data_IF_628111851643
#
_entry.id   IF_628111851643
#
_cell.length_a   1.000
_cell.length_b   1.000
_cell.length_c   1.000
_cell.angle_alpha   90.00
_cell.angle_beta   90.00
_cell.angle_gamma   90.00
#
_symmetry.space_group_name_H-M   'P 1'
#
loop_
_entity.id
_entity.type
_entity.pdbx_description
1 polymer ?
#
# COMPACT_ATOMS: atom_id res chain seq x y z
N UNK A 1 -1.45 2.57 -17.06
CA UNK A 1 -1.63 0.62 -17.01
C UNK A 1 -3.35 0.75 -16.82
N UNK A 2 -4.12 1.88 -16.49
CA UNK A 2 -5.57 1.36 -17.12
C UNK A 2 -5.98 2.45 -17.96
N UNK A 3 -6.91 2.05 -18.88
CA UNK A 3 -7.24 2.76 -20.35
C UNK A 3 -8.70 3.77 -20.09
N UNK A 4 -8.71 4.89 -20.39
CA UNK A 4 -10.55 5.37 -20.68
C UNK A 4 -11.70 4.44 -20.21
N UNK A 5 -11.62 3.29 -20.26
CA UNK A 5 -12.50 2.62 -20.14
C UNK A 5 -12.33 1.83 -18.87
N UNK A 6 -11.42 1.92 -18.12
CA UNK A 6 -11.33 1.16 -16.68
C UNK A 6 -10.69 0.10 -16.93
N UNK A 7 -10.15 -0.25 -17.97
CA UNK A 7 -9.50 -1.79 -18.50
C UNK A 7 -8.42 -1.88 -18.15
N UNK A 8 -7.78 -3.20 -18.30
CA UNK A 8 -6.20 -3.14 -17.98
C UNK A 8 -5.78 -3.42 -19.12
N UNK A 9 -4.36 -1.99 -19.12
CA UNK A 9 -3.92 -1.59 -20.42
C UNK A 9 -2.67 -2.06 -20.34
N UNK A 10 -1.80 -2.50 -18.70
CA UNK A 10 -0.16 -2.76 -18.55
C UNK A 10 0.08 -3.81 -19.34
N UNK A 11 -0.73 -4.32 -19.84
CA UNK A 11 0.17 -5.90 -20.73
C UNK A 11 0.58 -6.74 -19.82
N UNK A 12 1.49 -7.40 -19.65
CA UNK A 12 2.22 -8.35 -18.33
C UNK A 12 3.22 -7.71 -17.51
N UNK A 13 2.70 -6.18 -17.30
CA UNK A 13 3.40 -5.29 -16.38
C UNK A 13 2.95 -5.91 -14.63
N UNK A 14 3.37 -5.36 -13.48
CA UNK A 14 3.02 -5.73 -12.24
C UNK A 14 2.47 -4.08 -11.70
N UNK A 15 1.10 -3.74 -11.58
CA UNK A 15 0.96 -2.84 -10.53
C UNK A 15 0.76 -3.32 -9.22
N UNK A 16 1.30 -2.30 -8.28
CA UNK A 16 1.53 -2.93 -6.85
C UNK A 16 0.61 -1.39 -6.44
N UNK A 17 -0.23 -1.49 -5.47
CA UNK A 17 -1.06 -0.65 -4.66
C UNK A 17 -0.76 -0.62 -3.04
N UNK A 18 -0.60 0.17 -2.97
CA UNK A 18 -0.01 0.14 -1.09
C UNK A 18 -0.81 0.37 -0.18
N UNK A 19 -1.66 0.09 -0.53
CA UNK A 19 -2.73 0.45 0.94
C UNK A 19 -3.70 1.05 0.83
N UNK A 20 -4.69 1.67 1.75
CA UNK A 20 -5.52 2.99 1.97
C UNK A 20 -6.46 3.46 0.50
N UNK A 21 -7.08 1.96 0.57
CA UNK A 21 -8.49 2.31 -1.07
C UNK A 21 -9.47 2.75 -0.36
N UNK A 22 -9.71 3.05 1.04
CA UNK A 22 -10.81 3.44 1.37
C UNK A 22 -10.75 4.49 2.73
N UNK A 23 -12.12 5.36 3.13
CA UNK A 23 -12.25 6.37 3.74
C UNK A 23 -11.70 7.56 3.02
N UNK A 24 -12.24 8.78 4.32
CA UNK A 24 -11.76 10.03 3.89
C UNK A 24 -13.01 10.25 2.15
N UNK A 25 -12.99 9.77 1.59
CA UNK A 25 -14.34 9.70 0.53
C UNK A 25 -15.24 8.83 0.44
N UNK A 26 -16.37 8.49 -0.96
CA UNK A 26 -17.62 7.79 -0.58
C UNK A 26 -17.21 6.90 -1.83
N UNK A 27 -16.13 6.81 -2.54
CA UNK A 27 -15.82 6.13 -3.90
C UNK A 27 -15.67 4.57 -3.39
N UNK A 28 -15.40 4.36 -2.10
CA UNK A 28 -15.07 2.83 -1.50
C UNK A 28 -15.49 1.53 -2.64
N UNK A 29 -16.74 1.29 -3.05
CA UNK A 29 -16.96 0.58 -3.62
C UNK A 29 -16.54 0.71 -5.02
N UNK A 30 -16.51 1.73 -5.71
CA UNK A 30 -16.07 1.99 -6.99
C UNK A 30 -14.42 1.68 -7.01
N UNK A 31 -13.66 1.88 -6.18
CA UNK A 31 -12.41 1.57 -6.24
C UNK A 31 -12.28 0.09 -5.85
N UNK A 32 -12.75 -0.24 -5.03
CA UNK A 32 -12.73 -2.07 -4.92
C UNK A 32 -13.08 -2.63 -5.93
N UNK A 33 -14.09 -2.14 -6.72
CA UNK A 33 -14.81 -2.97 -7.88
C UNK A 33 -13.65 -3.06 -9.21
N UNK A 34 -13.15 -1.40 -9.17
CA UNK A 34 -11.84 -1.34 -9.97
C UNK A 34 -10.90 -2.14 -9.85
N UNK A 35 -10.22 -2.62 -8.36
CA UNK A 35 -9.26 -3.42 -8.20
C UNK A 35 -9.44 -4.94 -8.59
N UNK A 36 -10.56 -5.16 -8.21
CA UNK A 36 -11.04 -6.46 -8.50
C UNK A 36 -11.02 -6.91 -9.81
N UNK A 37 -11.73 -6.05 -10.61
CA UNK A 37 -11.63 -6.00 -12.42
C UNK A 37 -10.13 -5.88 -12.85
N UNK A 38 -9.23 -5.15 -12.19
CA UNK A 38 -7.72 -5.23 -13.16
C UNK A 38 -7.16 -5.76 -12.58
N UNK A 39 -7.55 -7.29 -11.15
CA UNK A 39 -6.48 -7.69 -11.01
C UNK A 39 -7.01 -9.22 -12.11
N UNK A 40 -8.49 -9.33 -11.97
CA UNK A 40 -8.67 -10.34 -13.35
C UNK A 40 -8.53 -10.11 -14.86
N UNK A 41 -8.19 -9.03 -14.95
CA UNK A 41 -7.82 -8.52 -16.42
C UNK A 41 -6.22 -9.11 -16.86
N UNK A 42 -5.74 -8.41 -15.76
CA UNK A 42 -4.59 -8.62 -15.77
C UNK A 42 -3.91 -10.27 -15.45
N UNK A 43 -4.46 -10.85 -14.70
CA UNK A 43 -3.89 -12.53 -14.98
C UNK A 43 -4.17 -13.03 -16.61
N UNK A 44 -5.23 -12.66 -16.82
CA UNK A 44 -5.72 -13.17 -17.59
C UNK A 44 -4.43 -12.79 -19.36
N UNK A 45 -3.96 -11.67 -19.06
CA UNK A 45 -2.80 -11.33 -20.41
C UNK A 45 -1.47 -11.64 -19.35
N UNK A 46 -1.35 -12.06 -18.57
CA UNK A 46 0.25 -12.60 -17.77
C UNK A 46 0.43 -11.43 -17.07
N UNK A 47 0.02 -10.57 -16.60
CA UNK A 47 0.11 -8.95 -15.95
C UNK A 47 -0.37 -9.12 -14.36
N UNK A 48 -0.09 -8.25 -13.44
CA UNK A 48 -0.10 -8.64 -12.06
C UNK A 48 -0.78 -7.36 -11.52
N UNK A 49 -1.78 -7.26 -10.89
CA UNK A 49 -1.93 -6.64 -9.47
C UNK A 49 -1.98 -7.18 -8.28
N UNK A 50 -1.25 -6.16 -7.48
CA UNK A 50 -0.75 -6.60 -6.03
C UNK A 50 -1.22 -5.78 -5.02
N UNK A 51 -2.27 -5.79 -4.12
CA UNK A 51 -3.04 -4.82 -3.76
C UNK A 51 -2.16 -4.84 -2.03
N UNK A 52 -1.60 -3.80 -1.29
CA UNK A 52 -1.59 -3.88 0.25
C UNK A 52 -2.80 -3.59 0.95
N UNK A 53 -2.76 -4.30 2.09
CA UNK A 53 -3.46 -3.35 3.55
C UNK A 53 -3.03 -2.54 3.99
N UNK A 54 -3.49 -1.60 3.71
CA UNK A 54 -2.99 -0.60 4.77
C UNK A 54 -3.89 -0.36 6.44
N UNK A 55 -3.71 0.84 7.10
CA UNK A 55 -4.08 0.91 8.16
C UNK A 55 -5.66 1.43 8.15
N UNK A 56 -6.07 1.70 7.34
CA UNK A 56 -7.36 1.87 7.17
C UNK A 56 -8.27 0.42 6.25
N UNK A 57 -7.52 -0.36 5.77
CA UNK A 57 -8.38 -1.42 5.38
C UNK A 57 -8.36 -2.00 6.95
N UNK A 58 -7.57 -2.01 7.81
CA UNK A 58 -7.19 -2.72 9.18
C UNK A 58 -8.21 -2.50 10.03
N UNK A 59 -8.49 -1.18 9.91
CA UNK A 59 -9.11 0.15 11.02
C UNK A 59 -10.64 -0.39 10.47
N UNK A 60 -10.89 -0.61 9.24
CA UNK A 60 -12.64 -0.94 8.49
C UNK A 60 -12.80 -2.64 8.91
N UNK A 61 -11.98 -3.39 8.78
CA UNK A 61 -12.33 -4.71 8.93
C UNK A 61 -12.32 -4.84 11.06
N UNK A 62 -11.93 -4.06 11.47
CA UNK A 62 -11.53 -3.52 12.99
C UNK A 62 -12.81 -3.22 13.40
N UNK A 63 -13.64 -2.43 12.72
CA UNK A 63 -14.73 -1.66 13.08
C UNK A 63 -14.34 -0.51 13.43
N UNK A 64 -12.81 0.31 13.64
CA UNK A 64 -12.42 1.58 13.77
C UNK A 64 -12.89 2.46 12.79
N UNK A 65 -14.16 3.27 12.65
CA UNK A 65 -14.75 3.51 11.58
C UNK A 65 -14.70 5.28 11.65
N UNK A 66 -13.79 5.36 12.21
CA UNK A 66 -13.26 7.40 12.61
C UNK A 66 -13.10 7.92 11.39
N UNK A 67 -12.69 7.57 10.08
CA UNK A 67 -12.24 8.39 8.85
C UNK A 67 -13.70 8.09 7.74
N UNK A 68 -14.65 7.02 7.86
CA UNK A 68 -15.97 6.33 7.06
C UNK A 68 -16.49 8.04 7.35
N UNK A 69 -16.63 8.43 6.04
CA UNK A 69 -17.75 9.58 5.93
C UNK A 69 -18.96 9.40 5.43
N UNK A 70 -19.96 10.09 5.94
CA UNK A 70 -21.02 9.56 5.83
C UNK A 70 -22.25 9.42 4.16
N UNK A 71 -21.68 9.98 3.34
CA UNK A 71 -21.40 10.04 2.24
C UNK A 71 -20.89 8.46 1.64
N UNK A 72 -19.84 7.82 2.30
CA UNK A 72 -19.29 6.34 2.02
C UNK A 72 -20.48 5.36 3.11
N UNK A 73 -21.26 6.08 4.12
CA UNK A 73 -22.19 5.23 4.16
C UNK A 73 -23.25 4.99 3.41
N UNK A 74 -23.82 6.34 3.35
CA UNK A 74 -24.65 6.26 2.17
C UNK A 74 -24.22 5.08 0.64
N UNK A 75 -23.23 5.30 0.39
CA UNK A 75 -22.96 4.19 -0.60
C UNK A 75 -23.24 2.79 -0.47
N UNK A 76 -23.34 2.41 0.10
CA UNK A 76 -23.71 1.19 0.96
C UNK A 76 -25.22 1.22 1.41
N UNK A 77 -25.92 2.12 1.39
CA UNK A 77 -27.33 2.15 1.74
C UNK A 77 -27.67 1.94 3.38
N UNK A 78 -26.49 2.36 4.04
CA UNK A 78 -26.20 2.87 5.45
C UNK A 78 -25.48 2.07 6.15
N UNK A 79 -24.87 2.55 7.55
CA UNK A 79 -24.01 1.89 8.44
C UNK A 79 -24.10 0.50 8.75
N UNK A 80 -25.30 -0.06 8.68
CA UNK A 80 -25.40 -1.79 8.85
C UNK A 80 -25.09 -2.35 7.68
N UNK A 81 -25.39 -2.10 6.31
CA UNK A 81 -25.14 -2.87 5.33
C UNK A 81 -23.51 -2.38 4.92
N UNK A 82 -23.10 -1.69 5.17
CA UNK A 82 -21.44 -1.31 5.60
C UNK A 82 -21.02 -2.20 6.24
N UNK A 83 -21.04 -2.30 7.42
CA UNK A 83 -20.83 -3.31 8.08
C UNK A 83 -20.62 -4.83 7.64
N UNK A 84 -21.86 -4.94 7.11
CA UNK A 84 -22.01 -6.61 6.87
C UNK A 84 -21.04 -6.74 5.99
N UNK A 85 -20.73 -5.44 4.51
CA UNK A 85 -19.75 -5.69 3.46
C UNK A 85 -18.31 -6.31 3.69
N UNK A 86 -17.83 -5.30 4.78
CA UNK A 86 -16.52 -5.69 5.50
C UNK A 86 -16.51 -6.34 6.77
N UNK A 87 -17.70 -7.10 7.00
CA UNK A 87 -17.64 -8.68 7.75
C UNK A 87 -16.57 -9.54 6.67
N UNK A 88 -15.47 -9.84 7.45
CA UNK A 88 -14.25 -10.66 6.89
C UNK A 88 -14.56 -12.14 6.54
N UNK A 89 -15.93 -12.70 7.35
CA UNK A 89 -16.14 -13.96 6.80
C UNK A 89 -17.49 -14.19 5.70
N UNK A 90 -18.47 -13.29 5.67
CA UNK A 90 -19.59 -13.34 4.87
C UNK A 90 -19.87 -12.06 3.80
N UNK A 91 -18.76 -10.64 4.33
CA UNK A 91 -19.12 -9.73 3.57
C UNK A 91 -18.26 -9.70 2.35
N UNK A 92 -18.58 -8.90 1.85
CA UNK A 92 -18.46 -9.62 -0.05
C UNK A 92 -16.77 -8.49 0.18
N UNK A 93 -16.60 -7.38 0.63
CA UNK A 93 -15.21 -7.14 0.86
C UNK A 93 -14.85 -7.24 1.63
N UNK A 94 -14.90 -7.55 2.78
CA UNK A 94 -13.97 -7.95 4.09
C UNK A 94 -13.24 -8.92 3.36
N UNK A 95 -13.86 -10.26 2.77
CA UNK A 95 -13.71 -11.50 2.35
C UNK A 95 -12.72 -11.22 0.84
N UNK A 96 -13.04 -9.82 0.18
CA UNK A 96 -12.07 -9.79 -0.78
C UNK A 96 -10.65 -9.62 -0.32
N UNK A 97 -10.81 -8.45 0.45
CA UNK A 97 -9.23 -7.66 1.31
C UNK A 97 -8.52 -8.74 1.70
N UNK A 98 -9.34 -9.79 2.70
CA UNK A 98 -8.21 -10.94 3.46
C UNK A 98 -7.85 -11.61 2.46
N UNK A 99 -8.90 -12.43 1.43
CA UNK A 99 -7.63 -12.76 0.47
C UNK A 99 -6.97 -12.48 -0.64
N UNK A 100 -6.86 -11.29 -0.82
CA UNK A 100 -6.66 -10.80 -1.93
C UNK A 100 -5.56 -9.73 -1.63
N UNK A 101 -4.72 -9.41 -0.77
CA UNK A 101 -4.11 -8.13 0.28
C UNK A 101 -3.30 -9.29 0.88
N UNK A 102 -1.96 -8.48 1.11
CA UNK A 102 -1.12 -8.84 1.76
C UNK A 102 -0.51 -7.39 2.62
N UNK A 103 0.22 -7.75 4.07
CA UNK A 103 0.44 -6.43 4.33
C UNK A 103 2.16 -5.68 3.68
N UNK A 104 3.09 -6.89 3.21
CA UNK A 104 4.00 -6.25 2.72
C UNK A 104 4.24 -7.86 1.36
N UNK A 105 5.28 -7.20 0.62
CA UNK A 105 5.65 -7.96 -0.76
C UNK A 105 6.59 -7.64 -1.00
N UNK A 106 8.04 -8.14 -1.35
CA UNK A 106 9.04 -8.36 -2.41
C UNK A 106 8.68 -8.80 -3.81
N UNK A 107 9.17 -7.98 -3.93
CA UNK A 107 8.98 -7.67 -5.84
C UNK A 107 10.29 -8.25 -6.38
N UNK A 108 10.62 -9.62 -6.83
CA UNK A 108 11.85 -9.88 -7.70
C UNK A 108 12.92 -9.69 -6.93
N UNK A 109 12.66 -10.28 -5.38
CA UNK A 109 13.72 -10.36 -4.60
C UNK A 109 14.17 -8.42 -4.41
N UNK A 110 14.02 -7.36 -5.28
CA UNK A 110 14.78 -6.19 -5.70
C UNK A 110 13.81 -5.26 -4.53
N UNK A 111 13.05 -5.23 -4.06
CA UNK A 111 12.24 -4.42 -3.48
C UNK A 111 11.10 -4.75 -2.65
N UNK A 112 11.13 -4.44 -1.38
CA UNK A 112 10.10 -4.78 -0.22
C UNK A 112 8.93 -3.41 -0.67
N UNK A 113 7.88 -3.29 -0.38
CA UNK A 113 6.65 -2.77 -0.24
C UNK A 113 6.07 -3.10 0.69
N UNK A 114 5.55 -2.13 1.54
CA UNK A 114 4.61 -1.92 2.60
C UNK A 114 3.91 -0.66 2.90
N UNK A 115 2.43 -0.81 3.35
CA UNK A 115 2.05 0.54 3.55
C UNK A 115 2.38 1.53 3.84
N UNK A 116 3.04 1.23 5.00
CA UNK A 116 3.88 2.08 6.21
C UNK A 116 5.47 1.67 5.87
N UNK A 117 6.44 2.50 6.73
CA UNK A 117 7.60 2.51 6.98
C UNK A 117 8.42 0.90 7.41
N UNK A 118 9.13 0.45 7.15
CA UNK A 118 9.60 -1.23 8.22
C UNK A 118 10.44 -1.18 9.08
N UNK A 119 10.23 -1.13 9.95
CA UNK A 119 10.75 -1.72 11.03
C UNK A 119 11.92 -2.70 10.97
N UNK A 120 13.06 -2.91 11.43
CA UNK A 120 14.44 -3.70 11.64
C UNK A 120 13.53 -5.05 12.32
N UNK A 121 12.37 -4.91 13.35
CA UNK A 121 12.13 -5.95 13.75
C UNK A 121 11.68 -7.04 13.57
N UNK A 122 10.06 -6.00 12.52
CA UNK A 122 9.47 -6.71 11.38
C UNK A 122 10.13 -7.19 10.36
N UNK A 123 11.14 -6.57 9.82
CA UNK A 123 12.20 -7.30 8.67
C UNK A 123 12.59 -8.34 9.13
N UNK A 124 13.21 -8.35 10.49
CA UNK A 124 13.41 -9.62 10.80
C UNK A 124 12.23 -11.27 10.93
N UNK A 125 11.24 -10.38 11.14
CA UNK A 125 9.82 -11.71 11.11
C UNK A 125 10.46 -12.42 10.03
N UNK A 126 10.33 -11.57 9.03
CA UNK A 126 10.26 -11.48 7.13
C UNK A 126 8.95 -11.64 6.37
N UNK A 127 9.09 -11.42 5.10
CA UNK A 127 7.25 -10.63 4.74
C UNK A 127 6.52 -12.02 5.03
N UNK A 128 6.91 -13.08 4.18
CA UNK A 128 5.43 -14.15 4.40
C UNK A 128 5.33 -14.72 5.89
N UNK A 129 5.93 -15.08 6.69
CA UNK A 129 5.44 -14.85 8.10
C UNK A 129 4.70 -13.41 8.53
N UNK A 130 5.27 -12.62 8.37
CA UNK A 130 4.10 -11.14 8.54
C UNK A 130 2.61 -10.80 8.01
N UNK A 131 2.79 -11.33 6.82
CA UNK A 131 1.39 -11.71 5.95
C UNK A 131 0.66 -12.88 6.71
N UNK A 132 0.99 -13.72 7.03
CA UNK A 132 0.50 -15.22 7.63
C UNK A 132 0.39 -14.28 9.70
N UNK A 133 0.99 -13.86 9.71
CA UNK A 133 0.29 -13.60 11.30
C UNK A 133 -0.75 -12.48 11.30
N UNK A 134 -0.14 -11.34 10.13
CA UNK A 134 -1.57 -10.53 10.06
C UNK A 134 -3.10 -11.39 9.36
N UNK A 135 -2.79 -12.75 8.47
CA UNK A 135 -4.48 -13.03 8.08
C UNK A 135 -4.89 -13.35 9.64
N UNK A 136 -3.83 -14.38 10.29
CA UNK A 136 -4.31 -15.03 11.44
C UNK A 136 -4.71 -13.83 12.80
N UNK A 137 -4.20 -12.83 12.87
CA UNK A 137 -4.73 -11.74 13.50
C UNK A 137 -6.08 -11.18 13.11
N UNK A 138 -6.19 -11.41 11.85
CA UNK A 138 -7.48 -10.67 11.44
C UNK A 138 -8.79 -11.73 11.95
N UNK A 139 -8.54 -12.40 11.48
CA UNK A 139 -9.38 -13.91 11.05
C UNK A 139 -9.66 -14.64 12.72
N UNK A 140 -8.61 -14.17 13.81
CA UNK A 140 -9.16 -14.03 15.62
C UNK A 140 -9.62 -12.72 15.76
N UNK A 141 -9.90 -11.93 14.76
CA UNK A 141 -10.89 -10.24 15.54
C UNK A 141 -9.45 -9.34 16.92
N UNK A 142 -7.96 -10.01 16.16
CA UNK A 142 -7.13 -9.19 17.08
C UNK A 142 -6.77 -8.29 16.26
N UNK A 143 -7.60 -7.23 16.07
CA UNK A 143 -7.36 -5.94 15.19
C UNK A 143 -6.09 -4.65 15.72
N UNK A 144 -6.01 -5.31 17.26
CA UNK A 144 -4.90 -4.21 17.49
C UNK A 144 -3.81 -5.36 17.28
N UNK A 145 -3.59 -6.10 17.67
CA UNK A 145 -1.84 -7.00 17.30
C UNK A 145 -1.15 -6.20 16.75
N UNK A 146 0.42 -6.59 17.89
CA UNK A 146 1.65 -5.59 17.63
C UNK A 146 1.93 -5.12 16.15
N UNK A 147 1.63 -6.05 14.66
CA UNK A 147 1.72 -6.05 13.41
C UNK A 147 0.62 -4.68 12.84
N UNK A 148 -0.31 -4.03 13.50
CA UNK A 148 -1.22 -2.98 13.31
C UNK A 148 -1.11 -1.68 14.60
N UNK A 149 0.06 -2.05 14.83
CA UNK A 149 0.27 -0.90 15.73
C UNK A 149 0.86 0.00 15.28
N UNK A 150 1.66 1.20 15.81
CA UNK A 150 2.51 2.63 15.43
C UNK A 150 3.71 1.88 15.20
N UNK A 151 4.20 0.70 15.56
CA UNK A 151 5.67 0.13 15.11
C UNK A 151 5.41 -0.53 13.98
N UNK A 152 4.06 -1.24 13.90
CA UNK A 152 3.55 -2.04 12.92
C UNK A 152 3.90 -1.45 11.24
N UNK A 153 4.21 -2.34 10.84
CA UNK A 153 4.08 -2.11 8.85
C UNK A 153 2.81 -1.56 8.34
N UNK A 154 1.97 -1.13 8.89
CA UNK A 154 0.88 -0.38 8.30
C UNK A 154 0.54 0.82 9.16
N UNK A 155 1.28 1.44 10.51
CA UNK A 155 1.58 2.94 10.95
C UNK A 155 2.45 3.71 11.09
N UNK A 156 3.48 2.53 10.85
CA UNK A 156 5.30 3.23 11.03
C UNK A 156 5.13 4.57 9.86
N UNK A 157 5.69 5.80 10.80
CA UNK A 157 5.99 6.73 9.87
C UNK A 157 7.98 7.41 10.30
N UNK A 158 8.78 6.35 10.90
CA UNK A 158 9.99 7.05 11.27
C UNK A 158 10.59 7.28 10.08
N UNK A 159 10.77 6.50 9.56
CA UNK A 159 11.58 6.72 7.99
C UNK A 159 11.27 7.96 7.48
N UNK A 160 9.79 8.27 6.82
CA UNK A 160 9.20 9.02 6.09
C UNK A 160 9.26 10.33 6.58
N UNK A 161 9.37 10.52 7.96
CA UNK A 161 9.27 11.46 8.79
C UNK A 161 10.71 11.36 8.99
N UNK A 162 11.16 11.10 9.21
CA UNK A 162 12.81 11.10 9.52
C UNK A 162 12.76 11.74 10.87
N UNK A 163 12.49 10.52 11.85
CA UNK A 163 12.07 11.09 13.09
C UNK A 163 13.58 10.97 13.98
N UNK A 164 14.34 10.22 13.48
CA UNK A 164 15.98 10.26 14.02
C UNK A 164 16.98 10.78 13.36
N UNK A 165 16.57 11.87 12.10
CA UNK A 165 17.02 12.46 11.31
C UNK A 165 17.68 11.55 10.14
N UNK A 166 17.98 12.41 9.25
CA UNK A 166 18.86 11.44 7.88
C UNK A 166 19.70 10.44 8.06
N UNK A 167 20.77 10.75 8.62
CA UNK A 167 21.53 9.77 8.87
C UNK A 167 20.60 8.72 9.68
N UNK A 168 20.14 8.34 10.73
CA UNK A 168 19.61 7.20 11.33
C UNK A 168 18.68 6.78 10.80
N UNK A 169 18.18 7.38 10.05
CA UNK A 169 17.03 7.04 8.75
C UNK A 169 17.45 6.08 7.50
N UNK A 170 19.12 6.62 7.00
CA UNK A 170 19.51 6.27 6.67
C UNK A 170 20.20 4.54 7.10
N UNK A 171 21.01 4.76 8.17
CA UNK A 171 21.40 3.24 8.74
C UNK A 171 20.11 2.36 9.17
N UNK A 172 18.78 2.80 9.15
CA UNK A 172 18.04 2.05 9.26
C UNK A 172 17.36 1.16 7.95
N UNK A 173 17.06 2.41 7.41
CA UNK A 173 16.94 1.24 5.96
C UNK A 173 18.05 0.47 5.10
N UNK A 174 19.10 0.70 5.44
CA UNK A 174 20.48 -0.57 4.93
C UNK A 174 20.08 -1.37 6.06
N UNK A 175 20.00 -1.33 7.21
CA UNK A 175 19.78 -2.68 8.21
C UNK A 175 18.77 -3.72 7.78
N UNK A 176 17.39 -2.76 7.21
CA UNK A 176 16.32 -3.63 6.71
C UNK A 176 16.81 -4.25 5.34
N UNK A 177 17.34 -3.29 4.91
CA UNK A 177 17.56 -3.61 3.40
C UNK A 177 18.89 -5.66 3.56
N UNK A 178 19.70 -5.15 4.76
CA UNK A 178 20.26 -6.41 4.52
C UNK A 178 19.60 -7.55 5.47
N UNK A 179 18.88 -7.58 6.36
CA UNK A 179 18.04 -8.16 6.74
C UNK A 179 17.01 -9.03 5.85
N UNK A 180 16.35 -8.35 4.65
CA UNK A 180 15.49 -8.92 3.69
C UNK A 180 16.15 -9.38 2.91
N UNK A 181 17.69 -9.00 2.62
CA UNK A 181 17.57 -9.34 1.47
C UNK A 181 17.68 -8.38 -0.08
N UNK A 182 17.27 -7.12 0.23
CA UNK A 182 16.79 -6.42 -0.66
C UNK A 182 17.45 -5.21 -1.28
N UNK A 183 17.38 -4.43 -2.26
CA UNK A 183 17.73 -2.94 -2.57
C UNK A 183 17.26 -2.00 -2.37
N UNK A 184 15.90 -1.81 -2.29
CA UNK A 184 15.14 -0.69 -1.89
C UNK A 184 13.86 -1.33 -1.24
N UNK A 185 13.46 -0.15 -0.22
CA UNK A 185 12.11 -0.13 0.62
C UNK A 185 11.33 0.98 -0.35
N UNK A 186 9.96 0.49 -0.28
CA UNK A 186 9.16 2.04 -0.86
C UNK A 186 7.56 1.02 0.14
N UNK A 187 7.65 2.71 0.73
CA UNK A 187 5.99 2.98 1.76
C UNK A 187 5.23 3.90 0.62
N UNK A 188 3.64 3.81 1.68
CA UNK A 188 3.18 5.29 1.50
C UNK A 188 2.71 5.78 2.85
N UNK A 189 1.43 5.69 3.12
CA UNK A 189 0.79 6.44 4.43
C UNK A 189 1.43 7.41 5.23
N UNK A 190 2.53 8.16 5.16
CA UNK A 190 2.78 9.36 5.38
C UNK A 190 2.73 10.50 3.69
N UNK A 191 1.72 11.26 4.13
CA UNK A 191 1.21 11.93 2.74
C UNK A 191 2.33 13.28 2.85
N UNK A 192 3.11 12.93 1.29
CA UNK A 192 4.18 14.00 0.96
C UNK A 192 2.90 15.12 0.55
N UNK A 193 1.98 15.69 1.35
CA UNK A 193 1.11 16.34 0.85
C UNK A 193 1.01 18.19 0.49
N UNK A 194 2.33 18.26 1.30
CA UNK A 194 2.77 19.74 0.88
C UNK A 194 3.32 19.73 -0.70
N UNK A 195 4.07 18.95 -0.81
CA UNK A 195 4.69 18.82 -1.87
C UNK A 195 4.02 18.14 -3.07
N UNK A 196 3.67 17.09 -2.40
CA UNK A 196 2.76 16.49 -3.81
C UNK A 196 3.76 15.52 -4.89
N UNK A 197 4.82 15.23 -3.95
CA UNK A 197 6.43 14.81 -4.77
C UNK A 197 6.62 13.10 -3.91
N UNK A 198 7.11 12.12 -4.78
CA UNK A 198 7.45 11.06 -4.08
C UNK A 198 8.84 11.81 -3.26
N UNK A 199 8.66 11.27 -2.01
CA UNK A 199 9.99 11.79 -1.32
C UNK A 199 11.02 10.43 -1.26
N UNK A 200 12.10 10.61 -1.78
CA UNK A 200 13.69 9.97 -2.19
C UNK A 200 14.31 10.44 -1.35
N UNK A 201 14.96 9.42 -0.32
CA UNK A 201 15.79 9.60 0.56
C UNK A 201 16.92 8.21 0.81
N UNK A 202 18.19 8.51 1.23
CA UNK A 202 19.05 7.87 1.29
C UNK A 202 19.61 7.13 -0.53
N UNK A 203 19.37 7.89 -1.41
CA UNK A 203 20.23 7.97 -2.64
C UNK A 203 19.38 6.76 -3.13
N UNK A 204 18.07 6.47 -2.82
CA UNK A 204 16.90 5.93 -3.85
C UNK A 204 16.42 4.66 -3.14
N UNK A 205 17.41 4.19 -2.09
CA UNK A 205 17.17 2.89 -1.30
C UNK A 205 15.98 3.26 -0.14
N UNK A 206 15.73 4.31 -0.12
CA UNK A 206 14.03 4.30 0.23
C UNK A 206 12.62 5.29 -0.43
N UNK A 207 11.90 4.93 -0.57
CA UNK A 207 10.70 6.05 -1.50
C UNK A 207 9.37 5.76 -0.83
N UNK A 208 8.86 7.37 -0.22
CA UNK A 208 7.48 7.26 -0.04
C UNK A 208 6.75 8.06 -1.19
N UNK A 209 5.50 7.16 -1.55
CA UNK A 209 5.03 7.66 -2.56
C UNK A 209 3.89 7.21 -2.37
N UNK A 210 3.40 8.15 -1.25
CA UNK A 210 2.04 8.66 -0.62
C UNK A 210 1.91 9.99 -0.71
N UNK A 211 2.04 10.08 -2.44
CA UNK A 211 1.59 12.33 -2.87
C UNK A 211 0.90 12.55 -2.18
N UNK A 212 -0.32 12.42 -1.54
CA UNK A 212 -1.83 12.83 -1.21
C UNK A 212 -2.68 12.93 -2.02
N UNK A 213 -2.94 11.83 -2.64
CA UNK A 213 -4.37 11.70 -4.00
C UNK A 213 -5.52 11.64 -3.49
N UNK A 214 -5.98 11.49 -2.16
CA UNK A 214 -6.91 11.97 -1.76
C UNK A 214 -7.67 13.40 -1.49
N UNK A 215 -8.45 13.66 -1.70
CA UNK A 215 -8.58 15.27 -2.40
C UNK A 215 -8.41 16.04 -0.60
N UNK A 216 -8.40 14.88 0.31
CA UNK A 216 -8.45 15.16 1.91
C UNK A 216 -7.03 16.11 1.60
N UNK A 217 -5.82 15.50 1.21
CA UNK A 217 -4.46 15.87 1.22
C UNK A 217 -3.98 16.51 0.23
N UNK A 218 -4.90 17.21 -0.59
CA UNK A 218 -4.45 18.03 -2.03
C UNK A 218 -4.78 17.49 -2.98
N UNK A 219 -5.02 15.94 -3.51
CA UNK A 219 -5.60 15.59 -4.79
C UNK A 219 -4.00 15.26 -5.85
N UNK A 220 -3.53 15.16 -5.05
CA UNK A 220 -1.93 15.36 -5.79
C UNK A 220 -1.91 13.94 -6.96
N UNK A 221 -1.71 13.78 -7.99
CA UNK A 221 -1.20 12.40 -8.83
C UNK A 221 0.22 12.24 -8.70
N UNK A 222 0.42 11.13 -8.45
CA UNK A 222 1.77 10.58 -8.45
C UNK A 222 1.26 8.80 -8.29
N UNK A 223 2.78 8.33 -9.32
CA UNK A 223 2.97 6.83 -9.21
C UNK A 223 4.83 6.74 -9.40
N UNK A 224 5.33 5.57 -9.15
CA UNK A 224 6.03 5.31 -9.66
C UNK A 224 6.64 4.12 -10.63
N UNK A 225 7.38 4.03 -11.60
CA UNK A 225 7.77 3.02 -12.29
C UNK A 225 9.21 2.55 -12.39
N UNK A 226 9.12 0.70 -12.69
CA UNK A 226 10.24 0.71 -12.11
C UNK A 226 10.49 -0.33 -13.25
N UNK A 227 11.70 -0.03 -14.25
CA UNK A 227 11.67 -0.29 -15.23
C UNK A 227 13.07 -2.02 -14.76
N UNK A 228 13.01 -3.14 -14.66
CA UNK A 228 14.04 -4.05 -15.13
C UNK A 228 14.60 -3.90 -16.07
N UNK A 229 16.21 -3.56 -16.10
CA UNK A 229 16.88 -3.80 -17.19
C UNK A 229 17.74 -5.04 -17.40
N UNK A 230 18.31 -4.97 -18.87
CA UNK A 230 18.83 -6.12 -19.10
C UNK A 230 20.07 -6.57 -18.21
N UNK A 231 20.73 -6.00 -18.21
CA UNK A 231 21.82 -6.06 -17.19
C UNK A 231 21.45 -5.98 -15.30
N UNK A 232 20.03 -6.42 -15.53
CA UNK A 232 19.75 -6.93 -13.80
C UNK A 232 19.64 -5.70 -12.90
N UNK A 233 19.74 -4.09 -13.48
CA UNK A 233 19.47 -3.19 -12.61
C UNK A 233 18.34 -2.74 -12.51
N UNK A 234 18.01 -1.87 -11.80
CA UNK A 234 16.16 -0.99 -11.76
C UNK A 234 16.59 0.11 -12.02
N UNK A 235 15.48 1.14 -13.05
CA UNK A 235 15.88 2.45 -13.44
C UNK A 235 14.05 2.59 -12.76
N UNK A 236 14.02 3.67 -11.79
CA UNK A 236 13.45 3.87 -10.75
C UNK A 236 12.69 5.85 -11.60
N UNK A 237 11.46 5.45 -11.39
CA UNK A 237 11.20 6.99 -11.78
C UNK A 237 10.05 7.35 -11.53
N UNK A 238 9.79 8.77 -10.30
CA UNK A 238 8.58 8.97 -10.10
C UNK A 238 8.36 9.65 -11.54
N UNK A 239 6.69 9.27 -11.52
CA UNK A 239 5.31 9.66 -12.58
C UNK A 239 4.62 10.85 -12.34
N UNK A 240 4.66 11.89 -13.09
CA UNK A 240 3.47 12.79 -12.61
C UNK A 240 2.95 13.53 -14.07
N UNK A 241 1.83 14.27 -13.81
CA UNK A 241 1.00 14.88 -14.72
C UNK A 241 1.91 15.75 -15.45
N UNK A 242 3.33 16.44 -14.94
CA UNK A 242 3.78 17.37 -15.88
C UNK A 242 5.21 16.28 -15.88
N UNK A 243 5.04 15.32 -15.99
CA UNK A 243 6.47 14.42 -16.38
C UNK A 243 7.35 13.70 -15.52
N UNK A 244 7.45 12.83 -15.78
CA UNK A 244 9.01 11.96 -15.53
C UNK A 244 10.15 12.00 -15.06
N UNK A 245 10.51 11.66 -13.55
CA UNK A 245 12.07 12.24 -12.95
C UNK A 245 12.63 10.78 -12.63
N UNK A 246 13.78 10.99 -12.56
CA UNK A 246 14.81 9.30 -11.98
C UNK A 246 14.75 9.75 -10.71
N UNK A 247 14.58 8.79 -9.72
CA UNK A 247 14.88 8.91 -8.45
C UNK A 247 15.03 7.79 -7.56
#
# INVERSE_FOLDING_TARGET
MVDREENWSGGQDTLIQTGDLVDRGPDTIAVFRLFEKLRAQARSVGGEVINLMGNHEVMNIGGDLRYVTEEDYASFGGRQKRKEAWDVRSGWLGKFVLNNFNISHIHHGHTVFSHADMHPEWAKVGVDDMNFLATQAIMNGEHRAPIFTTKGPVWNRALASQEGGLEETCKTVESVKKILGVNRLISGHTPQHKTGKVLSLCGGSYLDIDVGISKYYGGHVGALEIIENNDGTQSVYALYPTGRLLV
#
